data_IF_529036825449
#
_entry.id   IF_529036825449
#
_cell.length_a   1.000
_cell.length_b   1.000
_cell.length_c   1.000
_cell.angle_alpha   90.00
_cell.angle_beta   90.00
_cell.angle_gamma   90.00
#
_symmetry.space_group_name_H-M   'P 1'
#
loop_
_entity.id
_entity.type
_entity.pdbx_description
1 polymer ?
#
# COMPACT_ATOMS: atom_id res chain seq x y z
N UNK A 1 -15.70 -6.48 7.54
CA UNK A 1 -15.23 -7.43 7.21
C UNK A 1 -13.10 -7.66 7.21
N UNK A 2 -12.75 -8.68 7.80
CA UNK A 2 -11.08 -8.50 7.65
C UNK A 2 -10.82 -9.53 6.28
N UNK A 3 -9.97 -8.30 5.92
CA UNK A 3 -9.83 -9.13 4.13
C UNK A 3 -8.19 -9.71 4.68
N UNK A 4 -7.91 -10.28 3.84
CA UNK A 4 -6.10 -10.86 3.99
C UNK A 4 -5.88 -10.75 2.43
N UNK A 5 -5.04 -10.24 2.05
CA UNK A 5 -4.12 -10.32 0.61
C UNK A 5 -3.23 -11.04 0.94
N UNK A 6 -3.15 -12.07 0.11
CA UNK A 6 -1.98 -12.71 -0.34
C UNK A 6 -1.64 -12.48 -1.72
N UNK A 7 -0.39 -12.09 -2.28
CA UNK A 7 0.68 -12.27 -3.12
C UNK A 7 0.76 -13.45 -3.26
N UNK A 8 0.76 -13.75 -4.92
CA UNK A 8 1.21 -15.36 -5.15
C UNK A 8 2.42 -14.88 -6.89
N UNK A 9 2.95 -15.65 -7.03
CA UNK A 9 3.63 -15.71 -8.68
C UNK A 9 2.02 -15.68 -10.06
N UNK A 10 2.35 -15.48 -10.53
CA UNK A 10 1.46 -16.04 -11.80
C UNK A 10 1.01 -17.92 -12.06
N UNK A 11 2.37 -18.17 -11.84
CA UNK A 11 2.41 -19.68 -12.13
C UNK A 11 1.60 -20.40 -11.09
N UNK A 12 1.65 -19.68 -9.82
CA UNK A 12 0.81 -20.22 -8.68
C UNK A 12 -0.47 -20.12 -8.25
N UNK A 13 -1.12 -19.23 -9.65
CA UNK A 13 -2.14 -18.47 -9.87
C UNK A 13 -3.71 -20.47 -9.48
N UNK A 14 -3.38 -21.53 -10.29
CA UNK A 14 -4.16 -22.61 -10.12
C UNK A 14 -3.82 -23.59 -8.81
N UNK A 15 -2.92 -23.97 -8.46
CA UNK A 15 -2.39 -24.36 -7.08
C UNK A 15 -2.75 -23.49 -5.68
N UNK A 16 -3.12 -22.12 -6.20
CA UNK A 16 -3.47 -21.70 -4.88
C UNK A 16 -4.65 -21.48 -5.04
N UNK A 17 -5.76 -21.23 -5.46
CA UNK A 17 -7.30 -21.62 -5.62
C UNK A 17 -7.49 -22.77 -5.25
N UNK A 18 -7.39 -24.16 -5.59
CA UNK A 18 -7.38 -25.12 -5.43
C UNK A 18 -6.59 -25.47 -3.77
N UNK A 19 -5.76 -24.52 -3.08
CA UNK A 19 -5.90 -24.33 -1.91
C UNK A 19 -6.50 -23.49 -0.95
N UNK A 20 -6.70 -22.87 -1.73
CA UNK A 20 -7.86 -22.04 -0.96
C UNK A 20 -9.28 -22.65 -0.75
N UNK A 21 -9.74 -23.01 -2.29
CA UNK A 21 -10.74 -24.04 -2.26
C UNK A 21 -11.21 -25.07 -1.22
N UNK A 22 -9.90 -25.90 -1.26
CA UNK A 22 -9.43 -26.92 0.21
C UNK A 22 -9.85 -26.43 1.63
N UNK A 23 -9.90 -25.26 1.54
CA UNK A 23 -9.45 -24.57 3.15
C UNK A 23 -11.26 -24.27 3.28
N UNK A 24 -11.83 -24.50 2.29
CA UNK A 24 -13.21 -23.60 3.08
C UNK A 24 -13.04 -22.44 2.09
N UNK A 25 -12.53 -21.71 1.39
CA UNK A 25 -12.93 -20.47 0.81
C UNK A 25 -13.47 -20.45 -0.76
N UNK A 26 -14.81 -20.36 -0.48
CA UNK A 26 -15.10 -20.42 -1.73
C UNK A 26 -15.42 -19.66 -2.82
N UNK A 27 -15.53 -19.02 -4.07
CA UNK A 27 -15.08 -18.19 -4.98
C UNK A 27 -16.01 -17.34 -4.72
N UNK A 28 -16.09 -15.96 -4.76
CA UNK A 28 -17.23 -15.01 -4.45
C UNK A 28 -17.49 -14.63 -5.73
N UNK A 29 -17.32 -14.66 -6.56
CA UNK A 29 -17.64 -14.17 -8.36
C UNK A 29 -19.18 -14.26 -8.37
N UNK A 30 -19.45 -15.10 -7.98
CA UNK A 30 -20.92 -15.48 -8.25
C UNK A 30 -21.99 -14.37 -7.64
N UNK A 31 -21.58 -14.08 -6.60
CA UNK A 31 -21.92 -13.14 -5.34
C UNK A 31 -21.74 -11.75 -5.51
N UNK A 32 -20.19 -11.01 -6.58
CA UNK A 32 -19.90 -9.82 -6.72
C UNK A 32 -19.04 -10.09 -7.90
N UNK A 33 -19.15 -9.98 -9.18
CA UNK A 33 -18.24 -10.17 -10.33
C UNK A 33 -16.75 -9.17 -10.40
N UNK A 34 -15.79 -9.49 -10.44
CA UNK A 34 -14.75 -9.07 -10.40
C UNK A 34 -13.52 -9.65 -11.58
N UNK A 35 -12.54 -9.07 -11.64
CA UNK A 35 -11.82 -9.37 -12.96
C UNK A 35 -10.90 -10.44 -12.61
N UNK A 36 -10.82 -11.62 -13.07
CA UNK A 36 -10.35 -12.99 -12.65
C UNK A 36 -8.94 -12.65 -13.08
N UNK A 37 -8.40 -11.76 -13.97
CA UNK A 37 -7.08 -11.69 -14.66
C UNK A 37 -5.88 -11.19 -13.49
N UNK A 38 -6.14 -10.48 -12.54
CA UNK A 38 -5.41 -10.48 -11.56
C UNK A 38 -5.61 -10.64 -10.23
N UNK A 39 -7.00 -11.35 -10.00
CA UNK A 39 -7.38 -12.02 -8.30
C UNK A 39 -7.87 -12.77 -8.68
N UNK A 40 -8.24 -13.53 -7.41
CA UNK A 40 -9.03 -14.47 -6.97
C UNK A 40 -9.60 -13.87 -5.87
N UNK A 41 -10.52 -14.08 -5.13
CA UNK A 41 -11.82 -13.98 -4.17
C UNK A 41 -12.21 -15.06 -3.40
N UNK A 42 -11.72 -15.75 -2.85
CA UNK A 42 -12.37 -16.57 -1.73
C UNK A 42 -12.87 -16.23 -0.68
N UNK A 43 -14.27 -16.60 0.34
CA UNK A 43 -15.17 -16.32 0.94
C UNK A 43 -15.09 -17.40 1.97
N UNK A 44 -15.11 -17.24 3.23
CA UNK A 44 -15.57 -17.79 3.91
C UNK A 44 -15.83 -17.46 5.19
N UNK A 45 -17.58 -17.90 5.61
CA UNK A 45 -18.04 -17.13 6.63
C UNK A 45 -17.95 -15.52 6.50
N UNK A 46 -17.22 -14.62 7.73
CA UNK A 46 -17.01 -13.63 7.46
C UNK A 46 -15.81 -13.05 7.25
N UNK A 47 -14.66 -13.77 6.76
CA UNK A 47 -13.60 -13.69 5.94
C UNK A 47 -13.48 -13.69 4.79
N UNK A 48 -12.58 -12.49 4.10
CA UNK A 48 -12.53 -12.30 2.31
C UNK A 48 -10.88 -12.97 2.42
N UNK A 49 -10.28 -13.69 1.67
CA UNK A 49 -8.93 -13.72 1.56
C UNK A 49 -8.86 -13.61 -0.02
N UNK A 50 -8.33 -12.94 -0.45
CA UNK A 50 -7.91 -12.42 -1.98
C UNK A 50 -6.16 -12.82 -2.51
N UNK A 51 -6.10 -13.59 -3.37
CA UNK A 51 -5.03 -13.99 -3.68
C UNK A 51 -4.55 -13.73 -5.07
N UNK A 52 -3.86 -12.70 -5.05
CA UNK A 52 -3.24 -11.60 -5.75
C UNK A 52 -2.38 -11.77 -6.55
N UNK A 53 -1.91 -11.81 -8.28
CA UNK A 53 -0.54 -12.47 -8.87
C UNK A 53 -0.23 -11.33 -10.17
N UNK A 54 -1.48 -10.44 -10.36
CA UNK A 54 -1.18 -8.74 -11.02
C UNK A 54 -1.57 -7.49 -10.19
N UNK A 55 -1.14 -6.28 -10.50
CA UNK A 55 -1.90 -5.21 -10.48
C UNK A 55 -3.05 -5.69 -10.90
N UNK A 56 -3.71 -4.16 -10.76
CA UNK A 56 -5.29 -4.55 -11.14
C UNK A 56 -5.65 -3.68 -12.07
N UNK A 57 -4.68 -2.55 -12.53
CA UNK A 57 -4.74 -1.99 -14.17
C UNK A 57 -3.46 -3.08 -14.80
N UNK A 58 -2.81 -4.01 -14.57
CA UNK A 58 -1.96 -5.08 -15.28
C UNK A 58 -0.75 -4.47 -15.44
N UNK A 59 -0.62 -3.33 -14.93
CA UNK A 59 1.35 -2.57 -15.48
C UNK A 59 1.92 -3.76 -14.81
N UNK A 60 2.19 -4.45 -13.49
CA UNK A 60 2.93 -5.46 -13.64
C UNK A 60 2.28 -6.49 -12.58
N UNK A 61 2.99 -7.88 -13.09
CA UNK A 61 2.13 -8.83 -12.86
C UNK A 61 3.48 -9.27 -11.05
N UNK A 62 2.57 -10.04 -10.39
CA UNK A 62 3.89 -10.22 -9.16
C UNK A 62 4.87 -10.85 -9.18
N UNK A 63 6.17 -10.67 -9.05
CA UNK A 63 7.22 -11.11 -9.01
C UNK A 63 8.03 -11.78 -7.81
N UNK A 64 9.13 -12.29 -7.84
CA UNK A 64 9.91 -13.09 -6.83
C UNK A 64 10.16 -12.27 -5.99
N UNK A 65 10.57 -10.70 -5.86
CA UNK A 65 10.76 -9.78 -5.06
C UNK A 65 9.56 -9.40 -3.92
N UNK A 66 8.33 -9.35 -4.75
CA UNK A 66 7.43 -9.40 -4.03
C UNK A 66 7.41 -10.44 -2.79
N UNK A 67 7.55 -11.39 -3.33
CA UNK A 67 7.88 -12.67 -2.16
C UNK A 67 8.96 -12.68 -1.04
N UNK A 68 10.31 -12.37 -1.50
CA UNK A 68 11.53 -12.20 -1.25
C UNK A 68 12.11 -11.02 -0.56
N UNK A 69 11.97 -9.67 -0.42
CA UNK A 69 12.42 -9.00 0.08
C UNK A 69 11.45 -8.18 1.32
N UNK A 70 10.52 -9.12 1.47
CA UNK A 70 9.35 -8.42 2.62
C UNK A 70 10.11 -8.99 4.10
N UNK A 71 9.59 -8.37 5.22
CA UNK A 71 10.27 -8.21 6.83
C UNK A 71 9.62 -9.94 6.36
N UNK A 72 9.54 -10.45 7.77
CA UNK A 72 8.70 -11.86 8.17
C UNK A 72 8.20 -11.38 9.62
N UNK A 73 6.86 -11.61 9.91
CA UNK A 73 6.70 -11.24 10.93
C UNK A 73 6.05 -12.70 11.45
N UNK A 74 5.93 -12.92 13.00
CA UNK A 74 5.29 -13.75 13.80
C UNK A 74 3.96 -13.94 13.84
N UNK A 75 2.89 -14.70 13.23
CA UNK A 75 1.51 -14.62 13.23
C UNK A 75 0.99 -16.20 13.88
N UNK A 76 0.54 -15.61 14.81
CA UNK A 76 0.23 -17.65 15.71
C UNK A 76 0.95 -18.09 16.47
N UNK A 77 2.65 -17.99 16.07
CA UNK A 77 3.72 -18.87 16.38
C UNK A 77 4.45 -19.04 14.99
N UNK A 78 3.24 -18.99 13.76
CA UNK A 78 3.97 -19.23 12.40
C UNK A 78 4.57 -17.93 11.86
N UNK A 79 6.03 -18.14 11.33
CA UNK A 79 6.91 -17.03 10.63
C UNK A 79 6.57 -16.84 9.45
N UNK A 80 6.06 -15.62 9.01
CA UNK A 80 5.33 -15.44 7.41
C UNK A 80 5.76 -13.97 7.14
N UNK A 81 6.19 -14.55 5.73
CA UNK A 81 6.91 -13.26 5.02
C UNK A 81 5.24 -12.29 4.56
N UNK A 82 5.87 -10.85 4.87
CA UNK A 82 4.95 -9.86 4.51
C UNK A 82 5.69 -9.12 3.22
N UNK A 83 4.46 -8.47 2.35
CA UNK A 83 4.94 -7.99 0.88
C UNK A 83 5.97 -6.89 1.96
N UNK A 84 6.84 -6.35 0.71
CA UNK A 84 7.47 -5.50 0.72
C UNK A 84 7.00 -3.74 1.02
N UNK A 85 7.61 -3.08 2.11
CA UNK A 85 6.32 -2.00 2.13
C UNK A 85 6.60 -0.93 0.40
N UNK A 86 7.49 -1.39 -0.28
CA UNK A 86 7.99 -0.35 -1.48
C UNK A 86 7.39 -0.68 -2.29
N UNK A 87 6.51 -2.54 -2.32
CA UNK A 87 5.58 -2.95 -3.50
C UNK A 87 4.30 -2.56 -3.07
N UNK A 88 4.10 -2.68 -1.52
CA UNK A 88 2.90 -2.47 -1.22
C UNK A 88 2.42 -0.80 -1.56
N UNK A 89 3.63 0.45 -1.38
CA UNK A 89 3.10 1.72 -1.81
C UNK A 89 2.97 1.97 -3.25
N UNK A 90 4.11 1.14 -4.13
CA UNK A 90 3.88 1.16 -5.58
C UNK A 90 2.63 1.04 -5.96
N UNK A 91 1.95 -0.39 -5.77
CA UNK A 91 0.93 -0.98 -6.43
C UNK A 91 -0.40 -0.16 -5.87
N UNK A 92 -0.36 0.50 -4.49
CA UNK A 92 -1.25 1.74 -4.36
C UNK A 92 -1.41 3.00 -4.74
N UNK A 93 -0.09 3.45 -5.33
CA UNK A 93 -0.36 4.91 -6.16
C UNK A 93 -1.30 4.48 -6.92
N UNK A 94 -1.34 3.72 -7.94
CA UNK A 94 -2.10 3.41 -8.63
C UNK A 94 -3.96 3.68 -8.79
N UNK A 95 -3.80 3.23 -7.23
CA UNK A 95 -5.58 2.95 -6.79
C UNK A 95 -5.85 4.41 -6.37
N UNK A 96 -5.97 5.28 -7.87
CA UNK A 96 -6.30 6.87 -7.84
C UNK A 96 -7.92 6.60 -8.89
N UNK A 97 -8.96 6.29 -8.28
CA UNK A 97 -10.21 5.85 -9.28
C UNK A 97 -11.28 6.90 -8.47
N UNK A 98 -12.60 7.57 -9.57
CA UNK A 98 -13.57 7.86 -8.47
C UNK A 98 -14.11 7.28 -7.64
N UNK A 99 -14.42 6.14 -7.19
CA UNK A 99 -14.93 5.27 -5.78
C UNK A 99 -13.58 4.80 -5.42
N UNK A 100 -12.79 5.07 -5.45
CA UNK A 100 -11.46 4.39 -4.87
C UNK A 100 -10.42 4.80 -4.72
N UNK A 101 -9.46 5.56 -3.74
CA UNK A 101 -8.30 6.03 -3.78
C UNK A 101 -7.33 5.46 -2.32
N UNK A 102 -6.29 4.71 -2.77
CA UNK A 102 -5.48 4.08 -1.59
C UNK A 102 -4.66 5.02 -0.98
N UNK A 103 -4.69 6.25 -1.31
CA UNK A 103 -3.78 7.17 -0.87
C UNK A 103 -3.35 7.37 0.50
N UNK A 104 -4.17 7.52 1.11
CA UNK A 104 -4.63 7.54 2.72
C UNK A 104 -4.17 6.14 3.63
N UNK A 105 -3.78 4.61 2.66
CA UNK A 105 -3.08 3.88 3.15
C UNK A 105 -1.53 4.20 3.03
N UNK A 106 -1.18 4.85 1.66
CA UNK A 106 0.12 5.27 1.21
C UNK A 106 1.05 6.15 2.32
N UNK A 107 -0.36 7.42 2.48
CA UNK A 107 0.25 7.94 3.70
C UNK A 107 0.75 7.61 4.94
N UNK A 108 -0.28 6.71 5.23
CA UNK A 108 -0.14 5.80 6.58
C UNK A 108 1.39 4.98 6.60
N UNK A 109 1.77 4.60 5.48
CA UNK A 109 3.05 3.46 5.33
C UNK A 109 4.24 4.55 5.25
N UNK A 110 4.17 5.21 4.91
CA UNK A 110 5.05 6.71 4.60
C UNK A 110 5.18 7.12 5.49
N UNK A 111 4.01 7.40 6.99
CA UNK A 111 4.30 7.90 8.32
C UNK A 111 4.73 7.17 9.03
N UNK A 112 4.83 5.33 8.80
CA UNK A 112 5.61 4.05 9.35
C UNK A 112 6.86 4.07 9.03
N UNK A 113 6.63 3.73 7.36
CA UNK A 113 8.19 3.48 7.09
C UNK A 113 8.96 4.02 6.74
N UNK A 114 9.01 5.87 6.72
CA UNK A 114 9.89 6.82 5.89
C UNK A 114 11.76 6.44 6.26
N UNK A 115 11.99 5.89 7.44
CA UNK A 115 13.36 5.68 7.66
C UNK A 115 13.90 4.85 7.07
N UNK A 116 12.97 3.77 6.44
CA UNK A 116 13.57 1.94 6.28
C UNK A 116 13.26 2.34 4.67
N UNK A 117 12.17 2.52 4.08
CA UNK A 117 12.26 2.65 2.97
C UNK A 117 13.33 2.81 1.71
N UNK A 118 13.49 1.62 1.07
CA UNK A 118 14.43 2.03 -0.22
C UNK A 118 13.49 2.84 -1.33
N UNK A 119 14.10 3.86 -1.09
CA UNK A 119 13.66 4.86 -2.01
C UNK A 119 13.84 4.92 -3.77
N UNK A 120 15.08 4.29 -3.76
CA UNK A 120 15.93 3.96 -5.13
C UNK A 120 14.57 2.40 -5.70
N UNK A 121 14.60 2.00 -5.12
CA UNK A 121 13.67 0.75 -5.56
C UNK A 121 12.33 1.17 -5.73
N UNK A 122 11.84 2.23 -5.12
CA UNK A 122 10.18 2.66 -5.20
C UNK A 122 10.25 3.54 -6.94
N UNK A 123 11.48 4.19 -6.97
CA UNK A 123 11.32 5.07 -8.18
C UNK A 123 11.62 3.98 -8.95
N UNK A 124 12.22 2.70 -9.19
CA UNK A 124 12.99 2.50 -10.26
C UNK A 124 11.23 1.37 -10.41
N UNK A 125 10.50 0.92 -9.93
CA UNK A 125 9.30 0.09 -9.93
C UNK A 125 8.37 1.21 -10.73
N UNK A 126 8.39 2.45 -10.20
CA UNK A 126 7.75 3.83 -10.74
C UNK A 126 8.05 3.85 -12.25
N UNK A 127 9.50 4.04 -12.10
CA UNK A 127 9.84 4.53 -13.64
C UNK A 127 9.19 5.72 -14.27
N UNK A 128 8.69 6.13 -15.80
CA UNK A 128 8.43 7.39 -15.79
C UNK A 128 7.16 7.59 -15.03
N UNK A 129 6.57 6.83 -14.38
CA UNK A 129 5.35 7.11 -13.55
C UNK A 129 5.83 7.88 -12.50
N UNK A 130 6.53 8.41 -11.84
CA UNK A 130 6.96 9.09 -11.01
C UNK A 130 6.48 10.30 -10.47
N UNK A 131 5.32 11.19 -11.47
CA UNK A 131 4.44 11.83 -10.52
C UNK A 131 3.42 11.36 -9.84
N UNK A 132 2.90 10.36 -9.91
CA UNK A 132 2.29 9.58 -8.74
C UNK A 132 3.00 9.78 -7.67
N UNK A 133 3.94 9.76 -7.54
CA UNK A 133 4.81 9.40 -5.93
C UNK A 133 5.24 10.78 -5.78
N UNK A 134 5.19 11.57 -6.74
CA UNK A 134 5.54 13.44 -6.24
C UNK A 134 3.75 13.92 -5.69
N UNK A 135 3.18 13.19 -6.44
CA UNK A 135 1.73 14.32 -5.92
C UNK A 135 1.39 13.35 -4.47
N UNK A 136 1.38 12.02 -3.82
CA UNK A 136 1.63 11.66 -2.70
C UNK A 136 2.71 12.47 -1.75
N UNK A 137 3.60 12.75 -2.19
CA UNK A 137 4.24 12.96 -1.55
C UNK A 137 4.21 14.30 -1.04
N UNK A 138 4.13 15.39 -2.18
CA UNK A 138 3.03 16.86 -1.95
C UNK A 138 2.31 16.64 -0.59
N UNK A 139 1.25 15.86 -0.86
CA UNK A 139 0.24 15.76 0.32
C UNK A 139 0.62 14.94 1.32
N UNK A 140 1.42 14.84 1.39
CA UNK A 140 2.11 14.33 2.24
C UNK A 140 3.15 15.08 3.72
N UNK A 141 4.16 16.08 2.79
CA UNK A 141 4.70 16.86 3.24
C UNK A 141 3.64 18.35 3.94
N UNK A 142 2.48 18.47 2.73
CA UNK A 142 1.54 19.45 3.48
C UNK A 142 0.61 18.93 4.61
N UNK A 143 0.67 17.78 4.85
CA UNK A 143 -0.17 17.37 6.13
C UNK A 143 0.96 16.82 7.36
N UNK A 144 2.29 16.14 6.69
CA UNK A 144 3.35 16.35 7.98
C UNK A 144 4.53 16.34 7.73
N UNK A 145 4.47 18.78 8.02
CA UNK A 145 5.70 18.42 7.21
C UNK A 145 7.05 18.42 8.38
N UNK A 146 6.80 18.37 9.18
CA UNK A 146 8.02 17.60 10.29
C UNK A 146 8.21 16.32 9.93
N UNK A 147 7.84 15.25 9.39
CA UNK A 147 8.08 13.84 9.09
C UNK A 147 8.31 13.77 7.90
N UNK A 148 8.03 14.88 6.85
CA UNK A 148 8.95 15.25 5.53
C UNK A 148 9.81 16.10 5.05
N UNK A 149 10.19 16.00 6.62
CA UNK A 149 11.73 16.34 6.55
C UNK A 149 12.86 15.49 6.77
N UNK A 150 12.24 14.14 6.90
CA UNK A 150 13.16 13.17 7.13
C UNK A 150 13.70 12.55 5.30
N UNK A 151 12.54 13.31 4.19
CA UNK A 151 13.08 12.53 3.17
C UNK A 151 13.60 12.94 2.43
N UNK A 152 15.06 12.56 1.97
CA UNK A 152 16.16 12.28 1.27
C UNK A 152 15.89 13.74 0.62
N UNK A 153 16.73 14.66 0.36
CA UNK A 153 16.97 16.06 -0.55
C UNK A 153 16.79 15.32 -2.01
N UNK A 154 17.94 14.23 -2.50
CA UNK A 154 17.56 13.47 -3.74
C UNK A 154 16.57 13.39 -4.18
N UNK A 155 15.52 12.85 -3.45
CA UNK A 155 14.14 12.34 -4.40
C UNK A 155 13.25 13.81 -4.43
N UNK A 156 13.77 14.35 -4.03
CA UNK A 156 12.57 15.52 -4.05
C UNK A 156 12.83 16.43 -5.42
N UNK A 157 14.50 16.71 -5.56
CA UNK A 157 15.11 16.75 -6.84
C UNK A 157 14.86 15.80 -8.01
N UNK A 158 14.53 14.73 -7.29
CA UNK A 158 14.41 13.52 -9.09
C UNK A 158 12.85 13.94 -9.16
N UNK A 159 12.28 14.27 -8.14
CA UNK A 159 10.63 13.99 -8.52
C UNK A 159 10.60 15.69 -9.09
N UNK A 160 11.45 16.57 -9.26
CA UNK A 160 10.96 18.26 -9.49
C UNK A 160 10.30 18.39 -8.55
N UNK A 161 9.91 17.93 -7.22
CA UNK A 161 8.79 17.92 -6.45
C UNK A 161 9.40 18.95 -5.37
N UNK A 162 8.74 19.75 -4.75
CA UNK A 162 9.35 20.79 -3.76
C UNK A 162 8.59 21.21 -2.41
N UNK A 163 8.54 20.37 -1.40
CA UNK A 163 7.68 20.72 -0.43
C UNK A 163 7.87 22.27 0.49
N UNK A 164 6.74 23.44 0.03
CA UNK A 164 6.65 24.81 0.84
C UNK A 164 7.65 24.76 2.35
N UNK A 165 8.01 25.13 2.64
CA UNK A 165 8.88 25.43 4.08
C UNK A 165 7.54 25.78 4.75
N UNK A 166 7.49 24.76 6.08
CA UNK A 166 6.07 25.56 6.76
C UNK A 166 7.18 25.99 8.13
N UNK A 167 6.99 26.65 8.63
CA UNK A 167 7.85 26.71 10.10
C UNK A 167 6.78 26.51 11.21
N UNK A 168 5.98 26.36 11.19
CA UNK A 168 4.68 26.10 12.17
C UNK A 168 4.92 24.35 12.34
N UNK A 169 5.36 23.46 13.71
CA UNK A 169 5.85 22.55 14.22
C UNK A 169 4.33 21.57 13.89
N UNK A 170 3.48 22.22 14.57
CA UNK A 170 1.78 21.15 14.81
C UNK A 170 0.68 21.69 14.10
N UNK A 171 1.04 21.60 12.89
CA UNK A 171 0.22 21.34 11.69
C UNK A 171 -0.54 20.57 11.52
N UNK A 172 -0.24 19.11 11.60
CA UNK A 172 -0.41 17.97 10.89
C UNK A 172 -2.23 17.80 11.11
N UNK A 173 -2.23 17.75 12.91
CA UNK A 173 -3.55 17.51 13.28
C UNK A 173 -5.03 18.71 12.63
N UNK A 174 -4.68 19.66 12.54
CA UNK A 174 -4.97 20.94 11.95
C UNK A 174 -5.86 20.70 10.18
N UNK A 175 -4.54 20.02 9.66
CA UNK A 175 -4.59 20.20 8.12
C UNK A 175 -5.11 18.73 8.01
N UNK A 176 -4.91 17.71 8.67
CA UNK A 176 -5.84 16.09 9.26
C UNK A 176 -7.36 16.79 8.82
N UNK A 177 -7.68 17.85 9.95
CA UNK A 177 -9.53 17.81 10.36
C UNK A 177 -9.56 18.67 8.84
N UNK A 178 -8.55 19.14 8.33
CA UNK A 178 -9.30 19.60 6.70
C UNK A 178 -9.86 18.98 6.17
N UNK A 179 -9.24 17.71 5.73
CA UNK A 179 -10.04 16.55 5.09
C UNK A 179 -10.97 15.99 5.75
N UNK A 180 -10.58 15.18 6.78
CA UNK A 180 -11.57 14.64 7.31
C UNK A 180 -11.43 14.37 9.11
N UNK A 181 -12.43 14.30 9.91
CA UNK A 181 -12.21 14.59 11.60
C UNK A 181 -12.02 13.44 12.10
N UNK A 182 -11.54 11.73 11.12
CA UNK A 182 -11.61 11.10 11.40
C UNK A 182 -9.90 11.21 11.80
N UNK A 183 -9.21 9.88 13.10
CA UNK A 183 -7.79 9.47 12.93
C UNK A 183 -7.55 9.19 11.61
N UNK A 184 -6.26 10.33 11.21
CA UNK A 184 -5.69 9.78 9.78
C UNK A 184 -4.13 9.17 10.15
N UNK A 185 -3.57 9.06 11.11
CA UNK A 185 -2.34 8.48 11.14
C UNK A 185 -2.53 7.56 12.53
N UNK A 186 -1.86 6.51 12.63
CA UNK A 186 -1.73 5.51 13.70
C UNK A 186 -0.89 5.78 15.01
N UNK A 187 -1.45 7.06 16.00
CA UNK A 187 -0.67 7.69 16.33
C UNK A 187 -1.05 9.16 17.05
N UNK A 188 -2.08 9.36 16.18
CA UNK A 188 -2.46 10.98 16.23
C UNK A 188 -3.38 11.36 17.73
N UNK A 189 -3.93 9.68 17.91
CA UNK A 189 -4.54 10.07 19.80
C UNK A 189 -3.93 9.94 20.92
N UNK A 190 -2.17 10.37 20.77
CA UNK A 190 -1.30 9.90 22.01
C UNK A 190 -1.04 11.11 22.78
N UNK A 191 -1.66 12.01 21.88
CA UNK A 191 -1.15 13.34 22.74
C UNK A 191 -2.29 14.19 23.17
N UNK A 192 -3.19 14.04 24.33
CA UNK A 192 -4.49 14.14 25.05
C UNK A 192 -3.67 14.96 26.29
#
# INVERSE_FOLDING_TARGET
TKDLDLYILPEDRQPMIEAMTRAGLADFYERQPYDRAWIYRGKCAESMVDAIWAMANRRALVDETWLTRGATVEVRGESLPVIPVEELIWSKLYVLQHSRCDWGDVLNLLDACLATLDWHRLLARLGPDSPLLAGVLSVFAWLVPNRSADIPREIWDRLHAFPTPSAEHDLSRARADLLDSRPWFRGANAAG
#
